data_IF_394060338703
#
_entry.id   IF_394060338703
#
_cell.length_a   1.000
_cell.length_b   1.000
_cell.length_c   1.000
_cell.angle_alpha   90.00
_cell.angle_beta   90.00
_cell.angle_gamma   90.00
#
_symmetry.space_group_name_H-M   'P 1'
#
loop_
_entity.id
_entity.type
_entity.pdbx_description
1 polymer ?
#
# COMPACT_ATOMS: atom_id res chain seq x y z
N UNK A 1 -76.63 -9.77 -31.47
CA UNK A 1 -77.84 -8.79 -31.85
C UNK A 1 -78.42 -9.40 -30.60
N UNK A 2 -78.36 -8.53 -29.18
CA UNK A 2 -78.69 -8.61 -28.31
C UNK A 2 -78.26 -7.34 -27.52
N UNK A 3 -79.65 -6.61 -26.79
CA UNK A 3 -79.84 -5.46 -26.26
C UNK A 3 -78.98 -5.18 -24.86
N UNK A 4 -78.88 -3.46 -24.43
CA UNK A 4 -78.46 -2.75 -23.48
C UNK A 4 -80.10 -3.38 -22.67
N UNK A 5 -79.25 -3.11 -21.56
CA UNK A 5 -79.99 -2.12 -20.24
C UNK A 5 -78.84 -2.08 -19.04
N UNK A 6 -78.69 -0.78 -18.90
CA UNK A 6 -78.00 0.25 -17.89
C UNK A 6 -79.36 0.33 -16.70
N UNK A 7 -78.12 0.30 -15.52
CA UNK A 7 -78.97 0.82 -14.43
C UNK A 7 -77.25 1.16 -13.20
N UNK A 8 -77.30 2.24 -12.40
CA UNK A 8 -76.34 2.58 -12.20
C UNK A 8 -76.43 2.51 -10.27
N UNK A 9 -75.90 2.26 -9.62
CA UNK A 9 -75.47 3.07 -8.18
C UNK A 9 -74.43 2.66 -7.61
N UNK A 10 -74.54 4.22 -6.64
CA UNK A 10 -73.40 4.14 -6.29
C UNK A 10 -72.17 3.53 -5.14
N UNK A 11 -70.71 4.17 -5.44
CA UNK A 11 -70.02 3.40 -4.46
C UNK A 11 -69.33 4.99 -3.85
N UNK A 12 -69.72 4.18 -2.59
CA UNK A 12 -69.62 5.42 -1.30
C UNK A 12 -68.13 5.08 -0.60
N UNK A 13 -67.71 6.10 -0.39
CA UNK A 13 -66.23 6.38 -0.16
C UNK A 13 -65.52 5.62 1.01
N UNK A 14 -64.69 5.35 1.03
CA UNK A 14 -63.86 4.95 1.84
C UNK A 14 -62.13 5.52 2.14
N UNK A 15 -62.17 5.93 3.63
CA UNK A 15 -60.95 7.00 3.07
C UNK A 15 -59.29 6.73 2.85
N UNK A 16 -58.74 6.91 2.05
CA UNK A 16 -57.21 6.89 1.68
C UNK A 16 -56.49 6.93 3.19
N UNK A 17 -55.76 5.75 3.68
CA UNK A 17 -54.90 5.94 4.81
C UNK A 17 -53.46 6.33 3.91
N UNK A 18 -53.31 7.37 4.25
CA UNK A 18 -51.95 8.26 4.22
C UNK A 18 -50.70 7.03 4.56
N UNK A 19 -49.99 6.73 3.81
CA UNK A 19 -48.60 5.77 3.95
C UNK A 19 -47.85 6.91 5.05
N UNK A 20 -47.83 6.88 6.34
CA UNK A 20 -47.03 7.18 7.24
C UNK A 20 -45.53 6.55 6.74
N UNK A 21 -44.92 8.89 6.20
CA UNK A 21 -43.44 8.83 6.11
C UNK A 21 -42.47 8.23 7.12
N UNK A 22 -41.78 6.77 7.03
CA UNK A 22 -41.27 6.35 7.56
C UNK A 22 -39.80 7.92 7.71
N UNK A 23 -39.82 8.61 8.48
CA UNK A 23 -38.76 9.34 8.61
C UNK A 23 -37.75 7.93 9.35
N UNK A 24 -36.71 7.97 8.30
CA UNK A 24 -35.31 7.13 8.94
C UNK A 24 -34.88 8.36 9.47
N UNK A 25 -34.91 8.38 10.80
CA UNK A 25 -33.84 9.22 11.30
C UNK A 25 -32.40 8.43 11.19
N UNK A 26 -31.70 9.39 9.87
CA UNK A 26 -30.45 8.97 9.80
C UNK A 26 -30.01 9.45 11.05
N UNK A 27 -29.47 8.82 12.07
CA UNK A 27 -28.25 8.94 12.88
C UNK A 27 -27.27 8.87 12.02
N UNK A 28 -26.93 10.89 11.50
CA UNK A 28 -26.16 11.72 11.77
C UNK A 28 -25.11 10.74 12.83
N UNK A 29 -24.46 9.55 12.51
CA UNK A 29 -22.94 9.12 13.18
C UNK A 29 -21.87 10.08 12.67
N UNK A 30 -22.14 10.76 14.00
CA UNK A 30 -20.92 12.02 13.18
C UNK A 30 -19.42 10.92 13.49
N UNK A 31 -18.84 10.56 12.35
CA UNK A 31 -17.58 10.16 11.72
C UNK A 31 -16.81 10.82 12.72
N UNK A 32 -16.62 10.34 14.02
CA UNK A 32 -15.67 10.95 14.22
C UNK A 32 -14.22 10.61 13.91
N UNK A 33 -13.94 11.50 13.21
CA UNK A 33 -12.66 11.50 11.95
C UNK A 33 -11.30 11.33 13.46
N UNK A 34 -11.85 9.75 13.80
CA UNK A 34 -10.26 9.19 14.27
C UNK A 34 -8.97 9.65 13.30
N UNK A 35 -7.94 10.21 13.55
CA UNK A 35 -7.30 10.34 13.31
C UNK A 35 -6.24 9.70 14.08
N UNK A 36 -6.13 8.34 14.77
CA UNK A 36 -4.84 7.96 15.21
C UNK A 36 -3.56 7.59 14.81
N UNK A 37 -2.98 8.53 14.93
CA UNK A 37 -1.53 7.62 15.01
C UNK A 37 -0.51 8.37 13.79
N UNK A 38 -1.22 9.29 13.02
CA UNK A 38 -0.45 9.87 11.61
C UNK A 38 0.44 10.64 12.51
N UNK A 39 0.28 11.24 13.69
CA UNK A 39 1.57 12.40 14.38
C UNK A 39 2.16 11.55 15.16
N UNK A 40 2.06 10.75 16.36
CA UNK A 40 3.33 10.06 16.85
C UNK A 40 4.00 9.07 15.94
N UNK A 41 3.59 8.66 15.13
CA UNK A 41 4.36 8.05 13.47
C UNK A 41 4.74 8.97 12.56
N UNK A 42 4.45 10.52 12.40
CA UNK A 42 4.96 11.01 11.68
C UNK A 42 6.19 11.55 12.91
N UNK A 43 5.95 11.91 13.94
CA UNK A 43 6.94 12.60 15.01
C UNK A 43 8.14 11.22 14.89
N UNK A 44 7.84 10.27 15.19
CA UNK A 44 8.94 9.24 15.22
C UNK A 44 9.89 9.11 13.87
N UNK A 45 9.18 9.33 12.57
CA UNK A 45 9.77 8.69 11.22
C UNK A 45 10.33 10.40 11.24
N UNK A 46 9.78 11.71 11.02
CA UNK A 46 10.32 12.67 10.96
C UNK A 46 11.27 12.98 11.91
N UNK A 47 11.19 12.22 13.40
CA UNK A 47 12.70 12.61 14.06
C UNK A 47 13.94 11.54 13.25
N UNK A 48 14.33 10.83 12.80
CA UNK A 48 14.72 9.86 11.76
C UNK A 48 15.21 10.79 10.95
N UNK A 49 14.66 11.06 10.12
CA UNK A 49 14.96 12.11 8.86
C UNK A 49 15.61 13.41 8.91
N UNK A 50 16.82 13.27 8.81
CA UNK A 50 17.58 14.61 8.77
C UNK A 50 17.76 15.05 7.53
N UNK A 51 17.25 16.44 7.02
CA UNK A 51 16.72 17.18 5.55
C UNK A 51 18.81 17.16 6.02
N UNK A 52 19.54 17.01 4.97
CA UNK A 52 20.77 17.80 4.29
C UNK A 52 20.66 18.60 3.34
N UNK A 53 20.84 20.12 3.39
CA UNK A 53 20.95 20.58 2.78
C UNK A 53 21.81 20.62 1.06
N UNK A 54 22.51 19.48 0.91
CA UNK A 54 23.29 19.39 0.06
C UNK A 54 22.89 18.15 -0.63
N UNK A 55 22.01 17.37 -0.85
CA UNK A 55 21.42 16.31 -1.77
C UNK A 55 20.41 16.68 -2.36
N UNK A 56 20.20 15.59 -3.15
CA UNK A 56 19.33 15.94 -4.30
C UNK A 56 17.88 15.59 -3.87
N UNK A 57 16.25 15.75 -4.51
CA UNK A 57 15.64 14.88 -3.83
C UNK A 57 15.64 13.32 -3.87
N UNK A 58 16.26 12.75 -4.69
CA UNK A 58 15.89 11.28 -5.05
C UNK A 58 17.18 10.87 -4.10
N UNK A 59 18.44 11.76 -3.64
CA UNK A 59 19.21 11.28 -2.49
C UNK A 59 18.72 11.19 -1.43
N UNK A 60 18.39 12.30 -0.92
CA UNK A 60 17.51 12.44 0.31
C UNK A 60 16.64 11.45 0.89
N UNK A 61 15.46 10.58 -0.07
CA UNK A 61 15.14 9.64 -0.44
C UNK A 61 15.67 8.06 0.04
N UNK A 62 17.22 8.20 -1.12
CA UNK A 62 17.94 7.06 -0.14
C UNK A 62 18.55 7.29 0.80
N UNK A 63 18.76 8.09 1.30
CA UNK A 63 19.47 8.45 2.56
C UNK A 63 17.91 7.98 3.72
N UNK A 64 16.69 8.35 3.73
CA UNK A 64 15.92 8.32 4.19
C UNK A 64 15.45 6.10 4.68
N UNK A 65 15.43 5.29 3.47
CA UNK A 65 15.30 4.40 3.34
C UNK A 65 16.69 3.63 3.80
N UNK A 66 17.87 4.20 4.14
CA UNK A 66 18.88 3.88 4.79
C UNK A 66 18.77 3.52 6.28
N UNK A 67 18.57 5.20 6.53
CA UNK A 67 18.33 5.19 8.34
C UNK A 67 16.70 4.25 8.67
N UNK A 68 15.79 4.28 7.81
CA UNK A 68 14.47 3.63 8.10
C UNK A 68 14.89 2.03 8.56
N UNK A 69 15.31 1.75 7.04
CA UNK A 69 15.63 -0.05 7.55
C UNK A 69 16.99 -0.27 8.39
N UNK A 70 17.63 0.71 9.15
CA UNK A 70 18.91 0.10 10.14
C UNK A 70 18.34 -0.21 10.99
N UNK A 71 17.68 -1.18 11.67
CA UNK A 71 17.32 -1.69 13.27
C UNK A 71 18.18 -0.88 14.01
N UNK A 72 19.68 -0.16 14.06
CA UNK A 72 20.06 0.78 15.41
C UNK A 72 19.34 1.77 15.40
N UNK A 73 19.05 2.35 14.59
CA UNK A 73 18.05 3.41 14.07
C UNK A 73 17.05 3.75 14.71
N UNK A 74 15.92 2.57 14.13
CA UNK A 74 14.57 2.58 13.95
C UNK A 74 14.51 0.41 14.53
N UNK A 75 14.64 0.38 15.85
CA UNK A 75 14.56 -0.95 16.74
C UNK A 75 13.00 -1.74 16.41
N UNK A 76 13.21 -3.18 15.79
CA UNK A 76 11.78 -3.71 15.72
C UNK A 76 11.16 -4.42 16.34
N UNK A 77 10.80 -3.73 17.48
CA UNK A 77 9.99 -3.79 18.84
C UNK A 77 8.50 -3.70 19.01
N UNK A 78 8.34 -4.52 19.64
CA UNK A 78 6.23 -3.79 20.23
C UNK A 78 6.37 -2.62 21.29
N UNK A 79 7.63 -2.36 21.65
CA UNK A 79 7.73 -0.96 22.45
C UNK A 79 7.35 0.00 21.43
N UNK A 80 8.48 0.30 20.48
CA UNK A 80 8.36 1.15 19.30
C UNK A 80 7.10 1.12 18.40
N UNK A 81 6.34 0.38 18.69
CA UNK A 81 5.15 0.00 17.63
C UNK A 81 5.22 -1.02 16.90
N UNK A 82 6.56 -2.01 16.37
CA UNK A 82 6.52 -2.90 15.33
C UNK A 82 5.90 -3.83 15.77
N UNK A 83 5.52 -4.56 15.19
CA UNK A 83 4.26 -5.75 15.06
C UNK A 83 4.76 -6.73 14.40
N UNK A 84 5.00 -7.53 14.58
CA UNK A 84 5.94 -9.23 13.91
C UNK A 84 4.55 -9.93 13.18
N UNK A 85 4.38 -9.56 11.94
CA UNK A 85 3.52 -10.54 11.39
C UNK A 85 4.04 -12.36 10.71
N UNK A 86 4.97 -11.81 10.10
CA UNK A 86 5.89 -13.35 9.94
C UNK A 86 7.00 -13.29 10.67
N UNK A 87 7.33 -14.10 11.34
CA UNK A 87 8.90 -14.40 11.72
C UNK A 87 9.64 -15.84 11.03
N UNK A 88 10.20 -15.92 9.78
CA UNK A 88 10.87 -17.26 9.50
C UNK A 88 12.54 -16.44 9.13
N UNK A 89 13.40 -17.61 8.86
CA UNK A 89 14.38 -17.77 8.84
C UNK A 89 14.77 -17.39 7.56
N UNK A 90 14.05 -17.34 6.53
CA UNK A 90 14.62 -16.39 5.11
C UNK A 90 13.72 -15.32 4.99
N UNK A 91 12.50 -15.10 5.71
CA UNK A 91 11.24 -14.04 5.39
C UNK A 91 10.80 -13.33 6.66
N UNK A 92 11.08 -12.48 7.10
CA UNK A 92 10.27 -11.29 8.35
C UNK A 92 9.47 -10.18 7.58
N UNK A 93 8.65 -9.94 8.39
CA UNK A 93 7.44 -9.01 7.67
C UNK A 93 7.27 -8.34 9.33
N UNK A 94 6.83 -6.92 9.47
CA UNK A 94 6.51 -6.12 10.25
C UNK A 94 5.29 -5.34 9.70
N UNK A 95 5.10 -4.87 10.72
CA UNK A 95 3.93 -3.77 10.64
C UNK A 95 3.96 -2.59 11.26
N UNK A 96 3.95 -1.22 11.69
CA UNK A 96 3.91 -0.36 12.61
C UNK A 96 2.07 0.02 13.33
N UNK A 97 2.15 -0.25 14.77
CA UNK A 97 1.35 0.28 15.46
C UNK A 97 -0.12 -0.78 15.05
N UNK A 98 0.19 -1.91 14.57
CA UNK A 98 -0.85 -2.39 14.59
C UNK A 98 -1.54 -3.44 15.43
N UNK A 99 -0.95 -3.92 16.46
CA UNK A 99 -1.23 -4.03 17.95
C UNK A 99 -1.74 -2.92 18.88
N UNK A 100 -1.49 -1.71 18.83
CA UNK A 100 -2.10 -0.55 19.77
C UNK A 100 -3.51 -0.62 18.89
N UNK A 101 -3.75 -0.68 17.37
CA UNK A 101 -4.58 -0.03 16.99
C UNK A 101 -5.85 -2.13 17.45
N UNK A 102 -5.42 -2.88 17.85
CA UNK A 102 -6.28 -4.06 17.49
C UNK A 102 -6.44 -3.94 19.10
N UNK A 103 -5.67 -3.49 19.94
CA UNK A 103 -6.22 -3.24 21.42
C UNK A 103 -7.27 -2.08 21.52
N UNK A 104 -7.29 -0.97 20.77
CA UNK A 104 -8.53 -0.19 20.75
C UNK A 104 -9.99 -0.69 20.13
N UNK A 105 -9.57 -1.45 19.42
CA UNK A 105 -11.17 -1.87 18.78
C UNK A 105 -11.63 -2.89 19.96
N UNK A 106 -11.13 -3.90 20.85
CA UNK A 106 -11.44 -4.47 21.89
C UNK A 106 -12.70 -3.25 22.81
N UNK A 107 -11.92 -2.38 22.74
CA UNK A 107 -12.81 -1.56 24.06
C UNK A 107 -13.67 -0.45 23.19
N UNK A 108 -13.38 -0.11 22.09
CA UNK A 108 -14.12 1.25 21.10
C UNK A 108 -14.73 1.07 19.76
N UNK A 109 -14.58 -0.13 19.17
CA UNK A 109 -15.34 -0.52 18.09
C UNK A 109 -13.91 -0.32 17.30
N UNK A 110 -14.98 -0.75 16.26
CA UNK A 110 -13.94 -0.40 14.55
C UNK A 110 -12.88 0.67 14.56
N UNK A 111 -11.72 -0.41 14.34
CA UNK A 111 -9.97 0.87 13.92
C UNK A 111 -10.51 1.15 12.58
N UNK A 112 -10.33 2.66 11.76
CA UNK A 112 -9.96 2.94 10.39
C UNK A 112 -8.72 2.90 10.14
N UNK A 113 -7.82 2.41 9.52
CA UNK A 113 -6.45 2.07 9.23
C UNK A 113 -6.99 2.81 7.59
N UNK A 114 -5.77 4.05 7.20
CA UNK A 114 -5.61 4.94 6.35
C UNK A 114 -4.28 4.78 5.42
N UNK A 115 -3.61 4.62 6.47
CA UNK A 115 -1.75 4.23 6.24
C UNK A 115 -1.04 3.04 6.58
N UNK A 116 -0.38 2.82 5.61
CA UNK A 116 0.23 1.13 5.69
C UNK A 116 1.54 1.58 6.04
N UNK A 117 2.24 1.04 7.06
CA UNK A 117 3.50 1.44 7.33
C UNK A 117 4.25 -0.23 7.40
N UNK A 118 4.88 -0.70 6.78
CA UNK A 118 5.34 -2.36 6.56
C UNK A 118 7.11 -2.27 6.67
N UNK A 119 8.18 -2.98 7.25
CA UNK A 119 9.13 -3.67 6.99
C UNK A 119 9.41 -4.90 6.79
N UNK A 120 10.04 -4.95 6.01
CA UNK A 120 10.18 -6.52 5.43
C UNK A 120 11.78 -6.61 5.20
N UNK A 121 12.19 -8.28 5.27
CA UNK A 121 13.11 -8.88 5.14
C UNK A 121 13.25 -9.70 4.65
N UNK A 122 14.07 -9.88 3.51
CA UNK A 122 13.69 -11.36 3.08
C UNK A 122 15.08 -11.85 2.16
N UNK A 123 15.42 -13.14 1.88
CA UNK A 123 16.91 -13.84 1.10
C UNK A 123 16.08 -14.17 -0.21
N UNK A 124 16.76 -13.79 -1.21
CA UNK A 124 16.54 -14.49 -2.98
C UNK A 124 17.72 -15.47 -2.86
N UNK A 125 17.82 -16.29 -3.17
CA UNK A 125 18.45 -17.00 -4.42
C UNK A 125 18.79 -16.57 -5.61
N UNK A 126 19.57 -15.92 -5.81
CA UNK A 126 20.43 -15.14 -6.80
C UNK A 126 21.20 -13.99 -6.67
N UNK A 127 22.05 -13.52 -7.40
CA UNK A 127 22.96 -12.41 -7.60
C UNK A 127 22.07 -11.31 -7.71
N UNK A 128 22.70 -10.36 -7.38
CA UNK A 128 22.22 -8.71 -7.51
C UNK A 128 22.04 -8.60 -9.23
N UNK A 129 22.72 -8.83 -9.89
CA UNK A 129 23.01 -8.29 -11.28
C UNK A 129 21.98 -9.28 -12.08
N UNK A 130 21.03 -10.43 -11.66
CA UNK A 130 20.05 -11.08 -11.75
C UNK A 130 18.93 -10.44 -11.47
N UNK A 131 18.71 -9.71 -9.73
CA UNK A 131 17.77 -9.30 -9.51
C UNK A 131 17.38 -8.10 -10.18
N UNK A 132 18.50 -7.21 -10.53
CA UNK A 132 18.26 -6.14 -11.12
C UNK A 132 18.28 -6.14 -12.81
N UNK A 133 18.28 -7.21 -13.63
CA UNK A 133 18.10 -7.70 -14.99
C UNK A 133 16.24 -7.84 -14.94
N UNK A 134 14.91 -7.68 -13.65
CA UNK A 134 13.80 -8.15 -13.35
C UNK A 134 13.45 -7.15 -14.49
N UNK A 135 13.09 -7.03 -15.24
CA UNK A 135 12.49 -6.12 -16.15
C UNK A 135 10.71 -5.86 -15.80
N UNK A 136 9.97 -4.61 -16.51
CA UNK A 136 8.84 -3.95 -15.49
C UNK A 136 7.76 -5.30 -16.08
N UNK A 137 8.50 -5.86 -17.62
CA UNK A 137 6.80 -6.95 -17.76
C UNK A 137 7.42 -8.02 -16.99
N UNK A 138 8.55 -8.81 -16.47
CA UNK A 138 9.07 -9.41 -15.46
C UNK A 138 7.68 -9.47 -14.19
N UNK A 139 7.99 -7.95 -13.38
CA UNK A 139 6.99 -7.23 -12.42
C UNK A 139 5.61 -7.79 -12.54
N UNK A 140 4.99 -7.48 -13.65
CA UNK A 140 3.58 -8.13 -14.68
C UNK A 140 3.39 -9.60 -13.92
N UNK A 141 4.21 -10.44 -14.47
CA UNK A 141 4.30 -12.10 -14.01
C UNK A 141 4.50 -11.88 -12.92
N UNK A 142 5.69 -11.41 -11.96
CA UNK A 142 5.70 -12.13 -10.63
C UNK A 142 4.38 -11.26 -9.87
N UNK A 143 3.89 -10.37 -9.37
CA UNK A 143 2.84 -9.42 -9.52
C UNK A 143 1.40 -9.39 -10.24
N UNK A 144 0.67 -10.69 -9.75
CA UNK A 144 -0.55 -11.06 -10.42
C UNK A 144 -1.48 -9.48 -10.32
N UNK A 145 -1.44 -8.74 -9.50
CA UNK A 145 -2.42 -7.91 -9.21
C UNK A 145 -2.14 -6.29 -9.87
N UNK A 146 -0.98 -6.67 -10.55
CA UNK A 146 -0.18 -5.20 -11.25
C UNK A 146 -1.12 -5.48 -12.46
N UNK A 147 -1.81 -4.66 -12.86
CA UNK A 147 -2.76 -4.22 -13.94
C UNK A 147 -2.16 -3.43 -14.86
N UNK A 148 -1.25 -2.45 -14.62
CA UNK A 148 -0.49 -1.26 -15.92
C UNK A 148 1.13 -0.98 -14.77
N UNK A 149 1.79 -1.13 -15.53
CA UNK A 149 3.24 -0.81 -14.69
C UNK A 149 3.55 0.33 -15.82
N UNK A 150 4.25 1.31 -16.22
CA UNK A 150 4.65 2.10 -16.68
C UNK A 150 5.98 3.10 -16.88
N UNK A 151 6.66 3.31 -17.36
CA UNK A 151 7.62 4.30 -16.34
C UNK A 151 7.23 5.61 -17.60
N UNK A 152 7.02 6.69 -17.32
CA UNK A 152 6.19 7.88 -17.60
C UNK A 152 7.58 8.86 -18.42
N UNK A 153 8.61 8.74 -17.43
CA UNK A 153 9.59 9.57 -17.38
C UNK A 153 10.69 8.87 -17.23
N UNK A 154 12.44 9.61 -18.20
CA UNK A 154 13.32 8.88 -17.07
C UNK A 154 14.16 10.17 -17.28
N UNK A 155 14.78 10.27 -16.35
CA UNK A 155 16.57 11.05 -16.13
C UNK A 155 17.23 10.06 -16.01
N UNK A 156 18.19 9.80 -16.64
CA UNK A 156 19.50 9.35 -16.82
C UNK A 156 20.55 9.38 -15.72
N UNK A 157 20.51 11.38 -15.88
CA UNK A 157 21.84 11.68 -15.04
C UNK A 157 21.78 11.44 -13.79
N UNK A 158 20.67 11.19 -13.05
CA UNK A 158 20.64 11.17 -11.71
C UNK A 158 19.93 8.89 -11.41
N UNK A 159 19.79 8.99 -12.52
CA UNK A 159 19.48 7.48 -12.38
C UNK A 159 17.78 7.23 -11.68
N UNK A 160 16.83 8.09 -11.78
CA UNK A 160 15.91 8.63 -11.65
C UNK A 160 14.86 8.12 -12.77
N UNK A 161 13.36 7.94 -12.18
CA UNK A 161 12.08 7.76 -13.13
C UNK A 161 11.06 8.12 -12.66
N UNK A 162 9.97 9.14 -13.49
CA UNK A 162 8.57 9.15 -12.74
C UNK A 162 7.95 7.36 -13.12
N UNK A 163 6.83 6.96 -12.65
CA UNK A 163 6.63 5.63 -12.97
C UNK A 163 5.10 5.45 -12.29
N UNK A 164 4.68 4.75 -13.66
CA UNK A 164 2.70 5.15 -12.94
C UNK A 164 2.41 3.10 -12.81
N UNK A 165 2.00 3.25 -11.84
CA UNK A 165 1.24 1.85 -11.46
C UNK A 165 -0.27 1.39 -10.87
N UNK A 166 -0.62 0.86 -11.53
CA UNK A 166 -2.32 0.22 -11.44
C UNK A 166 -2.00 -1.32 -10.29
N UNK A 167 -2.74 -0.83 -9.45
CA UNK A 167 -2.81 -2.35 -8.71
C UNK A 167 -4.46 -2.82 -8.69
N UNK A 168 -5.06 -3.69 -9.25
CA UNK A 168 -5.87 -4.78 -8.74
C UNK A 168 -6.50 -4.34 -7.31
N UNK A 169 -7.56 -4.70 -6.84
CA UNK A 169 -8.13 -4.62 -5.65
C UNK A 169 -7.82 -5.67 -4.67
N UNK A 170 -7.65 -5.58 -3.55
CA UNK A 170 -7.00 -6.36 -2.08
C UNK A 170 -7.99 -6.83 -1.11
N UNK A 171 -8.34 -8.06 -1.08
CA UNK A 171 -9.81 -7.76 -0.02
C UNK A 171 -10.75 -6.50 -0.40
N UNK A 172 -11.11 -6.31 0.98
CA UNK A 172 -11.88 -4.76 0.99
C UNK A 172 -11.65 -4.48 -0.05
N UNK A 173 -10.06 -3.66 -0.04
CA UNK A 173 -9.44 -2.33 -1.05
C UNK A 173 -9.78 -2.50 -2.45
N UNK A 174 -10.63 -1.22 -2.92
CA UNK A 174 -10.64 -1.22 -4.38
C UNK A 174 -9.19 -0.89 -4.62
N UNK A 175 -9.07 -1.16 -6.21
CA UNK A 175 -8.02 -0.85 -6.92
C UNK A 175 -7.47 0.59 -7.16
N UNK A 176 -5.85 0.79 -6.80
CA UNK A 176 -5.32 2.16 -6.89
C UNK A 176 -4.26 2.28 -7.93
N UNK A 177 -4.07 2.97 -7.81
CA UNK A 177 -3.37 3.27 -9.16
C UNK A 177 -1.67 4.75 -8.08
N UNK A 178 -0.98 4.82 -8.39
CA UNK A 178 0.19 5.36 -7.92
C UNK A 178 1.01 5.83 -9.46
N UNK A 179 1.34 7.47 -9.18
CA UNK A 179 2.40 7.93 -9.71
C UNK A 179 3.36 8.77 -8.62
N UNK A 180 4.57 8.03 -8.91
CA UNK A 180 5.78 8.44 -8.03
C UNK A 180 7.44 8.83 -8.94
N UNK A 181 8.11 9.06 -8.25
CA UNK A 181 9.22 9.14 -8.94
C UNK A 181 10.30 8.43 -8.35
N UNK A 182 10.78 7.34 -8.63
CA UNK A 182 11.95 6.38 -7.53
C UNK A 182 13.38 7.11 -8.39
N UNK A 183 14.32 6.69 -7.27
CA UNK A 183 15.63 7.17 -7.71
C UNK A 183 16.57 5.88 -6.81
N UNK A 184 17.38 5.36 -7.63
CA UNK A 184 18.11 4.36 -7.86
C UNK A 184 19.40 4.36 -7.42
N UNK A 185 20.25 3.66 -6.97
CA UNK A 185 22.13 4.19 -6.78
C UNK A 185 22.57 2.37 -6.28
N UNK A 186 23.34 2.35 -7.45
CA UNK A 186 24.48 1.33 -7.28
C UNK A 186 25.32 1.43 -6.35
N UNK A 187 25.67 1.37 -5.17
CA UNK A 187 26.73 1.81 -4.24
C UNK A 187 27.97 1.09 -4.68
N UNK A 188 27.99 -0.36 -4.65
CA UNK A 188 28.76 -1.39 -4.94
C UNK A 188 28.58 -2.57 -5.86
N UNK A 189 29.52 -3.15 -6.28
CA UNK A 189 28.59 -4.66 -6.94
C UNK A 189 27.79 -5.41 -5.77
N UNK A 190 28.24 -4.89 -4.44
CA UNK A 190 27.25 -5.94 -3.28
C UNK A 190 26.30 -5.47 -2.75
N UNK A 191 26.01 -4.18 -2.90
CA UNK A 191 25.23 -3.22 -2.65
C UNK A 191 24.34 -2.19 -3.80
N UNK A 192 23.60 -2.38 -3.48
CA UNK A 192 21.83 -1.65 -4.44
C UNK A 192 20.81 -0.93 -3.56
N UNK A 193 20.51 0.33 -3.63
CA UNK A 193 19.43 0.97 -3.08
C UNK A 193 18.63 1.58 -4.33
N UNK A 194 17.21 1.35 -3.98
CA UNK A 194 16.61 2.59 -4.65
C UNK A 194 15.25 3.08 -3.33
N UNK A 195 14.51 3.98 -3.79
CA UNK A 195 13.96 5.07 -3.12
C UNK A 195 12.79 4.99 -3.98
N UNK A 196 11.63 5.39 -2.98
CA UNK A 196 10.38 5.80 -4.04
C UNK A 196 9.53 6.80 -3.59
N UNK A 197 8.83 7.79 -4.20
CA UNK A 197 7.89 8.58 -3.87
C UNK A 197 7.10 9.30 -4.93
N UNK A 198 5.67 9.48 -3.70
CA UNK A 198 4.59 10.44 -4.62
C UNK A 198 4.76 11.65 -5.21
N UNK A 199 4.41 11.63 -6.42
CA UNK A 199 4.89 13.26 -7.62
C UNK A 199 3.23 13.73 -6.90
N UNK A 200 3.15 14.77 -6.87
CA UNK A 200 1.77 15.67 -6.94
C UNK A 200 1.78 15.17 -8.71
N UNK A 201 -0.03 15.65 -9.13
CA UNK A 201 -0.55 15.04 -9.76
C UNK A 201 -0.22 16.37 -11.08
N UNK A 202 0.99 16.96 -11.97
CA UNK A 202 1.03 17.84 -12.58
C UNK A 202 0.83 16.82 -14.20
N UNK A 203 0.77 15.82 -14.27
CA UNK A 203 1.24 14.61 -15.81
C UNK A 203 -0.44 14.45 -16.07
N UNK A 204 -1.46 14.46 -15.37
CA UNK A 204 -2.68 14.71 -16.11
C UNK A 204 -3.12 13.00 -16.66
N UNK A 205 -2.55 11.91 -15.24
CA UNK A 205 -2.46 10.34 -15.48
C UNK A 205 -3.80 10.56 -14.28
N UNK A 206 -4.72 10.99 -14.19
CA UNK A 206 -6.12 10.28 -13.72
C UNK A 206 -6.89 9.54 -13.93
N UNK A 207 -6.63 8.38 -13.54
CA UNK A 207 -7.99 7.13 -14.36
C UNK A 207 -9.40 7.36 -12.89
N UNK A 208 -10.53 7.48 -14.05
CA UNK A 208 -11.39 7.98 -13.04
C UNK A 208 -12.32 6.69 -12.32
N UNK A 209 -11.66 5.24 -13.04
CA UNK A 209 -12.32 4.66 -12.00
C UNK A 209 -11.47 4.16 -11.22
N UNK A 210 -10.19 4.24 -10.41
CA UNK A 210 -9.38 3.87 -9.21
C UNK A 210 -9.10 5.15 -8.70
N UNK A 211 -9.02 4.89 -7.41
CA UNK A 211 -8.21 5.94 -6.27
C UNK A 211 -6.90 6.29 -6.21
N UNK A 212 -6.22 7.74 -6.48
CA UNK A 212 -4.95 7.55 -6.49
C UNK A 212 -4.07 7.17 -5.08
N UNK A 213 -3.37 6.47 -4.78
CA UNK A 213 -2.59 6.06 -3.54
C UNK A 213 -1.54 7.14 -3.42
N UNK A 214 -1.22 7.51 -2.14
CA UNK A 214 -0.08 8.58 -2.26
C UNK A 214 1.42 7.20 -1.34
N UNK A 215 2.27 7.18 -2.34
CA UNK A 215 3.78 6.90 -1.61
C UNK A 215 4.26 8.03 -0.53
N UNK A 216 4.26 7.90 0.71
CA UNK A 216 5.04 9.09 1.27
C UNK A 216 6.79 8.43 1.24
N UNK A 217 6.92 7.37 1.47
CA UNK A 217 8.18 6.81 1.31
C UNK A 217 8.41 5.77 1.03
N UNK A 218 8.32 5.03 0.12
CA UNK A 218 9.17 3.06 0.01
C UNK A 218 10.19 3.22 -0.73
N UNK A 219 11.16 1.70 -0.29
CA UNK A 219 12.65 1.84 -1.09
C UNK A 219 12.67 0.20 -0.38
N UNK A 220 13.89 -0.01 -0.93
CA UNK A 220 14.45 -1.59 -0.52
C UNK A 220 16.13 -0.88 -0.56
N UNK A 221 17.20 -1.67 0.31
CA UNK A 221 18.50 -1.98 0.20
C UNK A 221 18.75 -3.91 -0.29
N UNK A 222 19.30 -3.62 -1.28
CA UNK A 222 19.63 -4.96 -1.74
C UNK A 222 21.17 -5.20 -1.46
N UNK A 223 21.49 -6.25 -0.83
CA UNK A 223 23.04 -6.95 -0.25
C UNK A 223 23.03 -8.42 -0.38
N UNK A 224 24.20 -8.48 -1.12
CA UNK A 224 24.63 -9.61 -1.74
C UNK A 224 25.63 -10.10 -0.67
N UNK A 225 24.95 -11.33 -0.10
CA UNK A 225 25.83 -12.04 0.93
C UNK A 225 26.54 -13.42 0.79
N UNK A 226 26.40 -13.63 -0.34
CA UNK A 226 27.10 -14.77 -0.68
C UNK A 226 27.08 -14.86 -2.13
N UNK A 227 27.89 -15.81 -2.95
CA UNK A 227 28.04 -15.80 -4.36
C UNK A 227 26.24 -16.08 -4.98
N UNK A 228 25.22 -16.54 -4.75
CA UNK A 228 23.99 -16.61 -5.32
C UNK A 228 22.88 -16.26 -4.23
N UNK A 229 23.07 -15.67 -3.16
CA UNK A 229 22.05 -15.16 -2.31
C UNK A 229 22.58 -13.42 -2.41
N UNK A 230 21.26 -13.21 -2.47
CA UNK A 230 20.97 -11.53 -1.66
C UNK A 230 19.84 -11.64 -0.40
N UNK A 231 20.22 -10.55 0.27
CA UNK A 231 19.24 -10.11 1.36
C UNK A 231 18.54 -8.28 0.73
N UNK A 232 17.37 -8.77 1.20
CA UNK A 232 16.99 -7.77 0.78
C UNK A 232 16.12 -7.00 1.63
N UNK A 233 16.25 -5.82 2.10
CA UNK A 233 15.52 -5.23 3.09
C UNK A 233 14.66 -3.98 2.59
N UNK A 234 13.34 -3.75 2.57
CA UNK A 234 12.61 -2.78 2.41
C UNK A 234 11.48 -2.19 3.42
N UNK A 235 11.05 -1.00 3.06
CA UNK A 235 10.59 -0.25 3.64
C UNK A 235 9.39 0.50 2.92
N UNK A 236 7.95 0.24 3.58
CA UNK A 236 6.35 0.81 2.75
C UNK A 236 6.04 1.66 3.50
N UNK A 237 5.88 2.78 3.28
CA UNK A 237 4.80 3.75 4.02
C UNK A 237 3.67 4.17 2.67
N UNK A 238 2.76 3.56 2.77
CA UNK A 238 1.75 4.31 1.85
C UNK A 238 0.25 4.56 2.27
N UNK A 239 -0.17 5.52 2.25
CA UNK A 239 -1.61 6.25 2.41
C UNK A 239 -2.35 5.84 0.76
N UNK A 240 -3.51 5.15 1.57
CA UNK A 240 -3.86 4.61 0.31
C UNK A 240 -5.46 5.09 0.07
N UNK A 241 -5.71 6.19 0.78
CA UNK A 241 -6.74 7.72 1.03
C UNK A 241 -8.23 6.61 0.53
N UNK A 242 -8.07 5.79 1.54
CA UNK A 242 -9.61 5.13 2.04
C UNK A 242 -9.09 4.36 3.73
N UNK A 243 -10.28 4.69 4.81
CA UNK A 243 -10.54 4.45 5.99
C UNK A 243 -10.70 2.74 5.88
N UNK A 244 -10.26 2.00 5.85
CA UNK A 244 -10.08 0.56 6.29
C UNK A 244 -10.35 -0.24 7.70
N UNK A 245 -11.24 -0.68 8.15
CA UNK A 245 -10.60 -1.33 9.42
C UNK A 245 -9.45 -2.67 8.98
N UNK A 246 -8.91 -2.63 10.49
CA UNK A 246 -7.46 -3.19 10.53
C UNK A 246 -7.53 -4.78 10.01
N UNK A 247 -8.14 -5.27 10.76
CA UNK A 247 -8.92 -6.93 10.50
C UNK A 247 -8.88 -7.19 8.99
N UNK A 248 -9.62 -6.22 8.40
CA UNK A 248 -9.90 -7.07 7.41
C UNK A 248 -8.56 -6.29 5.94
N UNK A 249 -7.37 -5.94 6.87
CA UNK A 249 -6.05 -5.76 6.07
C UNK A 249 -5.50 -6.87 6.27
N UNK A 250 -5.17 -7.37 7.63
CA UNK A 250 -4.32 -8.21 7.83
C UNK A 250 -3.53 -9.16 6.69
N UNK A 251 -5.03 -10.27 6.90
CA UNK A 251 -4.73 -11.69 6.08
C UNK A 251 -4.77 -11.32 4.67
N UNK A 252 -5.86 -10.29 3.68
CA UNK A 252 -4.71 -10.20 2.65
C UNK A 252 -3.50 -9.81 2.39
N UNK A 253 -2.84 -8.54 3.06
CA UNK A 253 -1.44 -8.07 3.24
C UNK A 253 -0.50 -9.29 3.34
N UNK A 254 -1.00 -10.19 4.43
CA UNK A 254 -0.09 -11.54 4.36
C UNK A 254 0.15 -12.31 2.93
N UNK A 255 -1.27 -12.54 2.81
CA UNK A 255 -1.33 -13.72 1.70
C UNK A 255 -0.35 -13.29 0.27
N UNK A 256 -0.88 -11.74 -0.05
CA UNK A 256 -0.17 -10.80 -1.17
C UNK A 256 1.35 -11.02 -0.94
N UNK A 257 1.88 -10.88 -0.19
CA UNK A 257 3.45 -10.88 0.22
C UNK A 257 3.84 -11.97 0.51
N UNK A 258 3.89 -12.77 0.96
CA UNK A 258 3.74 -14.41 0.25
C UNK A 258 3.90 -14.50 -0.87
N UNK A 259 3.11 -14.30 -1.64
CA UNK A 259 2.90 -14.62 -3.16
C UNK A 259 3.58 -14.45 -3.92
N UNK A 260 4.18 -12.65 -3.39
CA UNK A 260 4.83 -12.00 -4.18
C UNK A 260 6.41 -12.25 -4.17
N UNK A 261 6.95 -12.81 -3.19
CA UNK A 261 8.00 -13.19 -2.23
C UNK A 261 8.35 -14.95 -3.31
N UNK A 262 7.18 -15.71 -2.84
CA UNK A 262 7.50 -16.90 -3.28
C UNK A 262 7.59 -16.73 -5.19
N UNK A 263 7.00 -15.86 -5.87
CA UNK A 263 6.69 -15.19 -7.35
C UNK A 263 8.28 -15.10 -7.71
N UNK A 264 8.08 -14.32 -6.93
CA UNK A 264 9.82 -13.38 -7.45
C UNK A 264 11.31 -14.46 -7.13
N UNK A 265 10.91 -15.47 -6.46
CA UNK A 265 12.21 -16.02 -6.25
C UNK A 265 11.82 -17.35 -6.92
N UNK A 266 10.68 -17.63 -7.29
CA UNK A 266 10.59 -18.31 -8.44
C UNK A 266 11.03 -18.04 -10.13
N UNK A 267 10.56 -16.68 -10.20
CA UNK A 267 10.91 -16.16 -11.61
C UNK A 267 12.79 -15.60 -11.69
N UNK A 268 13.29 -15.40 -10.51
CA UNK A 268 14.97 -15.52 -10.38
C UNK A 268 15.54 -16.63 -10.64
N UNK A 269 15.17 -17.90 -9.90
CA UNK A 269 15.44 -19.36 -10.29
C UNK A 269 15.05 -19.86 -11.78
N UNK A 270 13.96 -19.75 -12.30
CA UNK A 270 14.31 -20.15 -13.93
C UNK A 270 15.08 -18.83 -14.77
N UNK A 271 15.47 -17.91 -14.25
CA UNK A 271 16.24 -17.35 -14.97
C UNK A 271 18.26 -17.87 -15.06
N UNK A 272 17.81 -18.66 -14.16
CA UNK A 272 19.10 -19.72 -13.51
C UNK A 272 19.91 -20.75 -14.84
N UNK A 273 18.77 -21.28 -15.69
CA UNK A 273 18.19 -22.06 -16.18
C UNK A 273 18.56 -21.62 -17.74
#
# INVERSE_FOLDING_TARGET
MGNMNVCCNAREDLPHEHPQNKLKHKQDTEESEYEPNTEAYRKTIQSVIIQKPSLTFGEQMIQDIIDLTDENKVPLNSENGWNCLIDQASVKLYAFEWKKAEKSMQNQGCILVRVIVLRAQFQLNCTIQQYLNVSIDDMKLIDKKIEEFNIVEENTEHNESIRYLAHKGIGVLKSRDFLYLKSQQKISEQLYIEAAKSIEDQTGYIEKKRTRGSINLAGQIVEQINLSTILIKQFLDVDLKTNVQLANLKNPILKEFVKYHESLQNHVNFQQQ
#
